data_IF_398705185198
#
_entry.id   IF_398705185198
#
_cell.length_a   1.000
_cell.length_b   1.000
_cell.length_c   1.000
_cell.angle_alpha   90.00
_cell.angle_beta   90.00
_cell.angle_gamma   90.00
#
_symmetry.space_group_name_H-M   'P 1'
#
loop_
_entity.id
_entity.type
_entity.pdbx_description
1 polymer ?
#
# COMPACT_ATOMS: atom_id res chain seq x y z
N UNK A 1 4.06 20.88 -20.94
CA UNK A 1 2.90 21.44 -21.30
C UNK A 1 1.75 21.63 -20.19
N UNK A 2 1.44 22.79 -19.43
CA UNK A 2 -0.08 22.95 -18.47
C UNK A 2 -1.43 22.20 -19.45
N UNK A 3 -2.06 21.68 -18.15
CA UNK A 3 -3.20 21.14 -18.78
C UNK A 3 -4.17 21.30 -17.06
N UNK A 4 -5.66 21.40 -17.90
CA UNK A 4 -6.78 21.89 -16.57
C UNK A 4 -6.93 20.65 -16.23
N UNK A 5 -7.47 20.51 -14.97
CA UNK A 5 -7.94 19.05 -14.06
C UNK A 5 -9.74 19.62 -13.59
N UNK A 6 -10.11 20.68 -13.73
CA UNK A 6 -11.43 21.10 -13.53
C UNK A 6 -12.47 19.77 -13.51
N UNK A 7 -12.51 19.71 -15.13
CA UNK A 7 -13.23 18.93 -15.63
C UNK A 7 -12.91 17.06 -15.45
N UNK A 8 -11.62 17.28 -14.94
CA UNK A 8 -11.03 15.99 -15.29
C UNK A 8 -9.86 15.86 -16.17
N UNK A 9 -8.51 15.04 -16.50
CA UNK A 9 -7.82 14.97 -17.31
C UNK A 9 -7.25 13.58 -17.49
N UNK A 10 -7.13 13.33 -18.57
CA UNK A 10 -6.92 11.86 -18.98
C UNK A 10 -4.70 11.98 -18.41
N UNK A 11 -4.38 10.68 -17.82
CA UNK A 11 -3.17 10.50 -17.21
C UNK A 11 -2.85 9.43 -18.26
N UNK A 12 -1.55 9.20 -19.31
CA UNK A 12 -1.62 8.29 -20.16
C UNK A 12 -0.23 7.36 -19.15
N UNK A 13 -0.29 6.34 -19.50
CA UNK A 13 1.09 5.14 -18.82
C UNK A 13 1.90 5.93 -19.52
N UNK A 14 2.96 5.66 -18.83
CA UNK A 14 4.30 6.04 -18.98
C UNK A 14 4.94 7.55 -19.21
N UNK A 15 3.59 8.58 -19.07
CA UNK A 15 3.64 9.89 -18.61
C UNK A 15 3.67 10.51 -17.62
N UNK A 16 4.82 11.46 -17.04
CA UNK A 16 5.16 11.88 -16.02
C UNK A 16 4.96 13.24 -15.55
N UNK A 17 3.27 13.49 -14.77
CA UNK A 17 2.95 14.90 -14.72
C UNK A 17 2.81 15.28 -13.27
N UNK A 18 3.11 16.34 -12.97
CA UNK A 18 3.39 17.26 -11.79
C UNK A 18 2.12 17.84 -11.51
N UNK A 19 1.59 17.82 -10.31
CA UNK A 19 0.15 18.19 -10.39
C UNK A 19 0.47 19.16 -8.62
N UNK A 20 0.53 20.68 -8.44
CA UNK A 20 0.14 21.34 -6.91
C UNK A 20 -1.06 20.69 -6.11
N UNK A 21 -0.58 20.33 -5.28
CA UNK A 21 -1.92 19.91 -4.24
C UNK A 21 -2.39 21.17 -3.63
N UNK A 22 -3.63 20.81 -3.28
CA UNK A 22 -4.47 21.79 -2.41
C UNK A 22 -4.60 21.70 -1.04
N UNK A 23 -3.86 20.94 -0.77
CA UNK A 23 -3.10 21.61 0.75
C UNK A 23 -1.51 21.57 0.74
N UNK A 24 -1.61 22.55 1.23
CA UNK A 24 -0.17 22.99 1.88
C UNK A 24 -0.12 22.99 3.46
N UNK A 25 1.29 22.81 3.99
CA UNK A 25 1.81 22.42 5.34
C UNK A 25 2.82 23.96 5.59
N UNK A 26 2.54 23.74 7.33
CA UNK A 26 3.41 25.00 8.19
C UNK A 26 3.56 24.15 9.61
N UNK A 27 4.43 23.51 9.17
CA UNK A 27 4.89 22.25 10.06
C UNK A 27 5.39 22.93 11.58
N UNK A 28 5.53 22.73 12.82
CA UNK A 28 6.13 22.68 13.84
C UNK A 28 7.35 22.36 13.43
N UNK A 29 8.32 23.27 14.56
CA UNK A 29 9.77 22.87 14.50
C UNK A 29 10.19 21.46 14.77
N UNK A 30 9.22 20.58 15.56
CA UNK A 30 9.65 19.18 16.06
C UNK A 30 8.72 18.06 15.54
N UNK A 31 7.91 18.61 14.49
CA UNK A 31 6.97 17.93 13.29
C UNK A 31 7.58 17.85 11.95
N UNK A 32 7.78 16.41 11.75
CA UNK A 32 7.96 15.77 10.21
C UNK A 32 6.69 14.93 10.15
N UNK A 33 6.62 15.24 8.61
CA UNK A 33 5.87 14.38 7.95
C UNK A 33 6.37 13.19 7.09
N UNK A 34 5.69 12.29 6.59
CA UNK A 34 6.31 11.10 5.42
C UNK A 34 4.77 11.21 4.85
N UNK A 35 4.62 11.19 3.57
CA UNK A 35 3.74 10.71 2.51
C UNK A 35 3.92 9.62 1.69
N UNK A 36 2.78 8.71 1.47
CA UNK A 36 2.55 7.44 0.76
C UNK A 36 1.59 7.57 -0.06
N UNK A 37 1.68 6.22 -1.04
CA UNK A 37 0.66 6.44 -1.55
C UNK A 37 -0.64 5.94 -1.50
N UNK A 38 -1.54 6.25 -1.35
CA UNK A 38 -3.03 5.15 -0.87
C UNK A 38 -3.10 3.97 -1.35
N UNK A 39 -4.15 3.23 -0.63
CA UNK A 39 -3.76 1.43 -1.29
C UNK A 39 -4.32 1.05 -2.42
N UNK A 40 -5.52 2.08 -2.42
CA UNK A 40 -6.08 2.38 -4.12
C UNK A 40 -5.37 2.38 -5.13
N UNK A 41 -4.23 3.47 -4.88
CA UNK A 41 -3.35 4.23 -5.61
C UNK A 41 -2.49 2.95 -6.33
N UNK A 42 -2.06 2.26 -4.99
CA UNK A 42 -1.07 1.08 -5.78
C UNK A 42 -1.89 -0.04 -6.16
N UNK A 43 -3.06 -0.26 -5.90
CA UNK A 43 -3.40 -1.64 -6.59
C UNK A 43 -3.80 -0.81 -8.13
N UNK A 44 -3.70 0.44 -8.70
CA UNK A 44 -4.02 0.59 -10.29
C UNK A 44 -2.69 0.67 -10.65
N UNK A 45 -1.48 0.66 -9.72
CA UNK A 45 0.04 0.63 -10.41
C UNK A 45 0.55 1.66 -11.03
N UNK A 46 -0.20 3.05 -10.05
CA UNK A 46 0.13 4.39 -10.23
C UNK A 46 1.38 4.84 -9.27
N UNK A 47 2.35 5.55 -10.08
CA UNK A 47 3.54 5.98 -9.16
C UNK A 47 3.31 6.94 -9.10
N UNK A 48 3.77 7.23 -7.48
CA UNK A 48 3.48 8.93 -7.41
C UNK A 48 4.42 9.26 -6.25
N UNK A 49 5.25 10.30 -6.12
CA UNK A 49 5.68 10.77 -5.19
C UNK A 49 5.39 12.27 -4.72
N UNK A 50 5.24 12.75 -3.59
CA UNK A 50 5.06 13.85 -2.87
C UNK A 50 6.43 14.73 -2.74
N UNK A 51 5.92 16.13 -3.52
CA UNK A 51 7.42 16.63 -3.75
C UNK A 51 7.30 17.96 -3.23
N UNK A 52 8.39 18.54 -2.44
CA UNK A 52 8.18 19.58 -1.36
C UNK A 52 9.15 20.98 -1.71
N UNK A 53 9.19 21.94 -1.42
CA UNK A 53 10.36 23.33 -1.81
C UNK A 53 11.39 22.78 -0.85
N UNK A 54 12.48 22.80 -2.10
CA UNK A 54 14.05 22.31 -1.48
C UNK A 54 14.44 20.74 -0.95
N UNK A 55 13.22 20.12 -1.40
CA UNK A 55 13.38 18.65 -1.22
C UNK A 55 14.36 18.05 -1.35
N UNK A 56 15.37 17.35 -0.52
CA UNK A 56 16.36 16.35 -0.76
C UNK A 56 16.25 14.86 -0.93
N UNK A 57 15.06 14.32 -0.72
CA UNK A 57 13.89 13.37 -0.67
C UNK A 57 12.75 13.46 -0.90
N UNK A 58 12.12 12.58 -1.96
CA UNK A 58 10.47 12.54 -2.30
C UNK A 58 10.05 12.06 -1.07
N UNK A 59 8.85 11.99 -0.94
CA UNK A 59 8.07 11.94 0.07
C UNK A 59 8.19 11.97 1.56
N UNK A 60 9.11 12.67 2.10
CA UNK A 60 9.62 13.37 3.18
C UNK A 60 9.49 15.09 3.44
N UNK A 61 8.98 15.46 4.32
CA UNK A 61 8.55 16.81 5.07
C UNK A 61 9.39 16.61 6.08
N UNK A 62 10.62 17.60 5.98
CA UNK A 62 11.42 17.97 7.01
C UNK A 62 10.79 18.74 8.42
N UNK A 63 11.42 18.29 9.30
CA UNK A 63 10.75 19.14 10.82
C UNK A 63 10.71 20.59 10.25
N UNK A 64 9.41 21.45 10.65
CA UNK A 64 9.21 22.80 10.91
C UNK A 64 9.22 22.99 9.25
N UNK A 65 8.85 22.22 7.76
CA UNK A 65 8.25 22.39 6.89
C UNK A 65 7.54 23.26 6.86
N UNK A 66 7.63 24.08 5.99
CA UNK A 66 6.54 25.50 5.81
C UNK A 66 6.42 25.29 3.88
N UNK A 67 5.59 25.19 3.47
CA UNK A 67 5.08 25.52 1.71
C UNK A 67 4.54 24.32 0.89
N UNK A 68 4.24 24.68 -0.43
CA UNK A 68 3.79 24.29 -0.85
C UNK A 68 3.36 22.61 -0.86
N UNK A 69 2.61 21.89 -1.25
CA UNK A 69 2.81 20.64 -1.68
C UNK A 69 2.60 20.23 -3.55
N UNK A 70 3.84 19.24 -4.08
CA UNK A 70 3.20 18.64 -5.50
C UNK A 70 2.96 16.89 -5.35
N UNK A 71 2.60 16.76 -6.07
CA UNK A 71 2.35 15.27 -6.52
C UNK A 71 2.58 15.09 -7.73
N UNK A 72 4.15 14.23 -8.09
CA UNK A 72 3.94 13.30 -8.93
C UNK A 72 3.60 12.23 -9.36
N UNK A 73 3.05 12.06 -10.88
CA UNK A 73 1.92 11.04 -10.99
C UNK A 73 2.60 10.30 -12.34
N UNK A 74 2.87 9.52 -12.26
CA UNK A 74 3.14 8.46 -13.42
C UNK A 74 2.27 6.95 -13.45
N UNK A 75 0.91 7.06 -14.03
CA UNK A 75 0.49 5.77 -14.61
C UNK A 75 1.30 4.57 -15.18
N UNK A 76 1.29 3.02 -14.74
CA UNK A 76 2.62 2.78 -15.37
C UNK A 76 1.65 1.23 -15.72
N UNK A 77 0.66 0.98 -15.28
CA UNK A 77 -0.07 -0.30 -16.02
C UNK A 77 -1.77 0.24 -16.86
N UNK A 78 -2.37 1.23 -16.19
CA UNK A 78 -3.66 1.46 -16.71
C UNK A 78 -3.49 3.37 -16.60
N UNK A 79 -4.06 3.73 -18.09
CA UNK A 79 -4.31 5.13 -17.99
C UNK A 79 -5.15 5.87 -16.97
N UNK A 80 -5.28 6.44 -16.98
CA UNK A 80 -6.23 7.29 -15.16
C UNK A 80 -6.93 8.57 -15.77
N UNK A 81 -8.27 8.69 -15.32
CA UNK A 81 -8.50 10.45 -14.99
C UNK A 81 -9.03 10.40 -14.10
N UNK A 82 -8.17 11.73 -13.64
CA UNK A 82 -8.30 12.42 -12.70
C UNK A 82 -8.62 14.26 -12.83
N UNK A 83 -9.01 14.93 -11.36
CA UNK A 83 -9.51 16.02 -11.28
C UNK A 83 -9.13 16.60 -10.22
N UNK A 84 -9.45 18.19 -9.60
CA UNK A 84 -9.14 18.55 -9.24
C UNK A 84 -9.84 18.39 -7.58
N UNK A 85 -9.45 17.82 -6.46
CA UNK A 85 -9.61 17.07 -5.47
C UNK A 85 -9.74 15.25 -5.38
N UNK A 86 -9.35 14.76 -6.80
CA UNK A 86 -8.72 13.63 -6.51
C UNK A 86 -7.55 12.82 -4.98
N UNK A 87 -7.70 11.72 -4.86
CA UNK A 87 -7.22 11.95 -4.05
C UNK A 87 -6.22 10.52 -3.94
N UNK A 88 -5.18 10.74 -4.38
CA UNK A 88 -3.64 9.53 -4.81
C UNK A 88 -2.84 9.39 -3.53
N UNK A 89 -2.70 10.19 -2.56
CA UNK A 89 -1.87 10.05 -1.86
C UNK A 89 -2.41 10.55 -0.32
N UNK A 90 -1.24 10.04 0.30
CA UNK A 90 -1.99 11.03 1.81
C UNK A 90 -0.59 11.03 2.57
N UNK A 91 -1.12 11.41 3.72
CA UNK A 91 0.72 12.25 4.33
C UNK A 91 0.08 11.70 6.53
N UNK A 92 1.51 11.49 6.41
CA UNK A 92 1.59 10.61 8.11
C UNK A 92 2.30 12.30 9.04
N UNK A 93 2.14 12.41 9.96
CA UNK A 93 2.60 13.36 10.70
C UNK A 93 2.94 12.76 12.28
N UNK A 94 4.73 13.11 11.70
CA UNK A 94 5.21 12.60 13.58
C UNK A 94 5.71 13.46 14.27
N UNK A 95 6.41 13.40 15.62
CA UNK A 95 6.81 13.88 16.43
C UNK A 95 8.25 12.73 17.20
N UNK A 96 9.39 13.17 16.41
CA UNK A 96 10.70 12.68 17.17
C UNK A 96 10.37 10.89 16.87
N UNK A 97 11.20 9.79 17.59
CA UNK A 97 11.54 8.48 17.12
C UNK A 97 10.38 7.87 17.52
N UNK A 98 9.03 7.13 16.87
CA UNK A 98 7.91 6.96 17.19
C UNK A 98 8.40 4.97 17.03
N UNK A 99 9.49 4.95 16.15
CA UNK A 99 9.28 3.22 15.85
C UNK A 99 9.88 2.74 16.94
N UNK A 100 8.85 1.39 16.91
CA UNK A 100 9.34 0.46 17.66
C UNK A 100 10.89 -0.70 17.14
N UNK A 101 11.68 -0.96 18.25
CA UNK A 101 12.58 -1.35 18.10
C UNK A 101 12.09 -3.08 17.99
N UNK A 102 13.04 -3.70 17.80
CA UNK A 102 12.93 -5.55 17.89
C UNK A 102 12.05 -5.67 18.67
N UNK A 103 13.03 -5.60 19.86
CA UNK A 103 12.71 -6.64 21.16
C UNK A 103 11.17 -5.63 21.87
N UNK A 104 10.64 -4.46 21.59
CA UNK A 104 9.68 -4.06 21.87
C UNK A 104 8.59 -4.14 20.85
N UNK A 105 8.88 -4.24 19.23
CA UNK A 105 7.86 -5.58 18.81
C UNK A 105 7.62 -6.67 19.20
N UNK A 106 8.66 -7.71 19.38
CA UNK A 106 8.31 -8.90 20.34
C UNK A 106 7.50 -8.76 21.31
N UNK A 107 7.69 -7.84 22.36
CA UNK A 107 7.40 -7.94 23.44
C UNK A 107 5.57 -7.33 23.45
N UNK A 108 5.55 -6.12 22.37
CA UNK A 108 4.04 -6.00 21.83
C UNK A 108 3.16 -7.26 21.25
N UNK A 109 3.86 -8.55 20.59
CA UNK A 109 4.01 -9.42 19.85
C UNK A 109 3.05 -10.71 20.87
N UNK A 110 3.54 -10.73 22.13
CA UNK A 110 3.43 -11.12 23.12
C UNK A 110 2.37 -11.24 24.09
N UNK A 111 2.31 -9.61 23.79
CA UNK A 111 0.90 -8.88 24.77
C UNK A 111 -0.43 -9.07 23.90
N UNK A 112 -0.79 -8.87 22.73
CA UNK A 112 -1.82 -8.64 21.99
C UNK A 112 -1.80 -9.51 20.51
N UNK A 113 -0.56 -10.21 20.08
CA UNK A 113 -0.91 -10.70 18.63
C UNK A 113 -0.97 -9.91 17.10
N UNK A 114 0.38 -9.89 16.92
CA UNK A 114 0.32 -8.84 15.80
C UNK A 114 0.37 -9.73 14.39
N UNK A 115 0.70 -11.30 14.68
CA UNK A 115 0.29 -12.37 13.31
C UNK A 115 -0.14 -13.55 14.07
N UNK A 116 -1.14 -14.02 13.15
CA UNK A 116 -1.64 -15.59 13.37
C UNK A 116 0.24 -16.42 13.44
N UNK A 117 0.20 -17.12 14.80
CA UNK A 117 1.51 -17.99 14.97
C UNK A 117 2.86 -17.23 15.39
N UNK A 118 3.73 -17.75 15.16
CA UNK A 118 5.22 -17.48 15.65
C UNK A 118 5.78 -16.17 14.86
N UNK A 119 6.13 -15.18 15.04
CA UNK A 119 6.19 -14.34 14.42
C UNK A 119 7.89 -14.06 13.78
N UNK A 120 8.19 -13.85 12.62
CA UNK A 120 9.79 -13.40 12.20
C UNK A 120 10.05 -11.69 12.38
N UNK A 121 10.70 -11.82 13.05
CA UNK A 121 10.92 -10.20 13.41
C UNK A 121 12.43 -9.77 13.45
N UNK A 122 12.77 -9.01 12.34
CA UNK A 122 14.43 -8.49 12.25
C UNK A 122 14.32 -7.16 11.53
N UNK A 123 14.23 -6.06 12.17
CA UNK A 123 14.17 -4.88 11.84
C UNK A 123 12.63 -4.41 11.12
N UNK A 124 11.55 -4.91 12.18
CA UNK A 124 10.21 -4.95 11.98
C UNK A 124 9.76 -6.41 11.42
N UNK A 125 8.42 -6.68 11.57
CA UNK A 125 7.84 -7.76 11.11
C UNK A 125 7.76 -8.25 9.89
N UNK A 126 8.49 -9.22 9.70
CA UNK A 126 8.40 -9.82 8.22
C UNK A 126 6.97 -10.36 8.01
N UNK A 127 6.67 -9.73 6.44
CA UNK A 127 5.71 -10.66 5.64
C UNK A 127 5.78 -11.78 4.18
N UNK A 128 5.36 -12.67 4.10
CA UNK A 128 6.11 -13.33 3.35
C UNK A 128 4.36 -13.32 2.57
N UNK A 129 5.14 -14.33 1.40
CA UNK A 129 4.06 -14.12 0.57
C UNK A 129 3.16 -15.45 0.31
N UNK A 130 1.81 -15.36 -0.02
CA UNK A 130 0.78 -16.80 -0.26
C UNK A 130 0.69 -16.78 -1.28
N UNK A 131 0.61 -18.28 -1.64
CA UNK A 131 0.41 -18.68 -3.18
C UNK A 131 0.10 -20.23 -3.32
N UNK A 132 -0.68 -20.79 -2.18
CA UNK A 132 -1.27 -21.93 -1.76
C UNK A 132 -3.00 -21.95 -2.49
N UNK A 133 -2.85 -20.60 -2.81
CA UNK A 133 -4.40 -20.22 -3.24
C UNK A 133 -5.55 -20.81 -2.37
N UNK A 134 -5.95 -20.60 -1.05
CA UNK A 134 -7.54 -20.69 -0.72
C UNK A 134 -8.47 -20.06 -1.35
N UNK A 135 -9.65 -20.82 -1.52
CA UNK A 135 -10.42 -20.22 -2.75
C UNK A 135 -10.07 -20.33 -4.04
N UNK A 136 -9.13 -20.65 -4.78
CA UNK A 136 -9.12 -21.14 -6.21
C UNK A 136 -8.12 -20.03 -6.99
N UNK A 137 -7.59 -18.88 -6.37
CA UNK A 137 -7.57 -17.92 -6.59
C UNK A 137 -6.19 -17.26 -5.61
N UNK A 138 -4.51 -17.25 -6.32
CA UNK A 138 -3.68 -16.66 -5.61
C UNK A 138 -3.47 -15.27 -6.21
N UNK A 139 -3.71 -14.62 -6.47
CA UNK A 139 -3.71 -13.46 -7.13
C UNK A 139 -4.28 -12.75 -8.72
N UNK A 140 -3.76 -11.69 -8.97
CA UNK A 140 -4.02 -11.32 -10.15
C UNK A 140 -2.88 -10.40 -11.09
N UNK A 141 -3.27 -10.97 -12.17
CA UNK A 141 -2.35 -9.60 -12.88
C UNK A 141 -3.03 -9.49 -13.78
N UNK A 142 -2.34 -7.57 -14.14
CA UNK A 142 -3.10 -6.61 -14.49
C UNK A 142 -2.70 -6.97 -16.13
N UNK A 143 -4.07 -6.28 -16.85
CA UNK A 143 -3.90 -6.27 -18.19
C UNK A 143 -3.25 -5.37 -18.74
N UNK A 144 -2.22 -5.04 -19.83
CA UNK A 144 -1.83 -4.21 -20.55
C UNK A 144 -2.49 -3.05 -21.10
N UNK A 145 -3.81 -4.09 -22.00
CA UNK A 145 -4.52 -2.96 -23.02
C UNK A 145 -6.39 -2.83 -22.39
N UNK A 146 -6.26 -1.89 -21.59
CA UNK A 146 -7.51 -1.53 -21.10
C UNK A 146 -7.85 -0.35 -21.32
N UNK A 147 -8.92 -0.49 -20.71
CA UNK A 147 -10.47 1.23 -20.60
C UNK A 147 -9.49 2.11 -19.78
N UNK A 148 -9.97 3.68 -20.01
CA UNK A 148 -9.40 4.03 -19.10
C UNK A 148 -10.36 3.95 -17.41
N UNK A 149 -9.38 4.33 -16.47
CA UNK A 149 -9.99 4.19 -15.22
C UNK A 149 -10.01 5.34 -14.42
N UNK A 150 -11.25 5.93 -14.28
CA UNK A 150 -11.72 6.95 -13.04
C UNK A 150 -11.21 7.26 -11.68
N UNK A 151 -10.68 7.55 -11.11
CA UNK A 151 -9.69 7.24 -9.98
C UNK A 151 -10.86 7.89 -8.65
N UNK A 152 -12.23 8.26 -8.70
CA UNK A 152 -13.15 9.33 -8.02
C UNK A 152 -14.22 7.81 -8.26
N UNK A 153 -14.05 7.20 -9.54
CA UNK A 153 -15.83 6.42 -9.30
C UNK A 153 -15.52 5.13 -9.10
N UNK A 154 -16.36 4.66 -7.62
CA UNK A 154 -16.23 3.09 -7.10
C UNK A 154 -17.41 1.90 -7.65
N UNK A 155 -16.64 0.85 -7.97
CA UNK A 155 -17.22 -0.11 -8.64
C UNK A 155 -18.30 0.16 -9.50
N UNK A 156 -17.11 0.65 -11.04
CA UNK A 156 -17.84 1.34 -12.53
C UNK A 156 -17.40 0.26 -13.14
N UNK A 157 -16.59 -0.53 -12.76
CA UNK A 157 -15.65 -1.57 -13.87
C UNK A 157 -15.32 -2.68 -13.38
N UNK A 158 -15.81 -4.02 -14.45
CA UNK A 158 -15.87 -5.33 -14.25
C UNK A 158 -14.09 -5.34 -14.00
N UNK A 159 -14.13 -6.60 -12.98
CA UNK A 159 -12.83 -7.24 -12.96
C UNK A 159 -11.94 -7.56 -14.11
N UNK A 160 -12.74 -8.73 -15.02
CA UNK A 160 -11.87 -9.01 -15.85
C UNK A 160 -11.75 -8.44 -17.18
N UNK A 161 -12.28 -6.92 -16.62
CA UNK A 161 -11.48 -6.38 -18.39
C UNK A 161 -10.14 -5.35 -17.91
N UNK A 162 -9.95 -5.90 -16.69
CA UNK A 162 -8.48 -5.49 -16.10
C UNK A 162 -7.65 -6.11 -15.91
N UNK A 163 -8.26 -7.37 -15.29
CA UNK A 163 -7.43 -8.19 -13.97
C UNK A 163 -7.56 -9.41 -14.70
N UNK A 164 -6.67 -10.26 -15.18
CA UNK A 164 -6.19 -12.00 -14.92
C UNK A 164 -6.33 -12.63 -13.73
N UNK A 165 -7.36 -13.17 -13.26
CA UNK A 165 -7.14 -14.15 -12.23
C UNK A 165 -6.16 -15.16 -12.28
N UNK A 166 -5.46 -15.26 -10.86
CA UNK A 166 -4.24 -16.14 -11.49
C UNK A 166 -4.70 -17.25 -10.44
N UNK A 167 -4.88 -18.76 -11.27
CA UNK A 167 -5.25 -20.22 -10.72
C UNK A 167 -3.93 -20.52 -9.65
N UNK A 168 -4.16 -21.65 -8.77
CA UNK A 168 -2.52 -22.25 -8.32
C UNK A 168 -2.74 -22.97 -9.46
N UNK A 169 -1.45 -23.59 -9.34
CA UNK A 169 -1.32 -24.74 -10.58
C UNK A 169 -0.08 -25.45 -10.49
N UNK A 170 0.30 -26.48 -9.86
CA UNK A 170 1.23 -27.87 -9.62
C UNK A 170 1.78 -26.87 -8.24
N UNK A 171 2.99 -26.87 -8.50
CA UNK A 171 3.92 -26.37 -6.86
C UNK A 171 3.31 -25.14 -6.78
N UNK A 172 3.37 -24.00 -5.55
CA UNK A 172 2.86 -23.34 -5.24
C UNK A 172 3.93 -22.32 -5.45
N UNK A 173 4.29 -21.94 -6.66
CA UNK A 173 4.99 -21.20 -7.23
C UNK A 173 4.29 -19.64 -7.80
N UNK A 174 4.93 -18.47 -8.13
CA UNK A 174 4.74 -17.93 -9.38
C UNK A 174 5.65 -17.61 -9.97
N UNK A 175 5.85 -17.32 -11.54
CA UNK A 175 6.74 -16.37 -12.03
C UNK A 175 6.47 -14.81 -12.57
N UNK A 176 7.31 -13.80 -11.53
CA UNK A 176 6.89 -12.61 -12.25
C UNK A 176 7.14 -12.30 -13.19
N UNK A 177 6.82 -12.23 -14.20
CA UNK A 177 7.25 -11.35 -15.61
C UNK A 177 7.68 -10.49 -15.58
N UNK A 178 8.72 -9.95 -16.58
CA UNK A 178 9.51 -8.19 -16.23
C UNK A 178 8.06 -6.99 -16.77
N UNK A 179 7.81 -6.22 -16.60
CA UNK A 179 6.65 -5.09 -16.71
C UNK A 179 5.26 -5.71 -16.54
N UNK A 180 5.54 -6.93 -16.11
CA UNK A 180 3.76 -7.45 -14.81
C UNK A 180 3.63 -6.44 -13.83
N UNK A 181 2.26 -6.39 -13.62
CA UNK A 181 1.82 -6.03 -12.43
C UNK A 181 1.20 -6.79 -11.68
N UNK A 182 1.19 -7.57 -10.41
CA UNK A 182 0.34 -8.59 -9.70
C UNK A 182 -0.06 -7.92 -8.71
N UNK A 183 -1.04 -8.35 -7.96
CA UNK A 183 -2.08 -8.10 -6.77
C UNK A 183 -2.38 -9.92 -6.03
N UNK A 184 -1.15 -9.27 -4.56
CA UNK A 184 -1.01 -11.15 -4.16
C UNK A 184 -1.42 -10.57 -2.78
N UNK A 185 -1.23 -11.85 -1.88
CA UNK A 185 -1.59 -11.53 -0.48
C UNK A 185 -0.71 -11.98 0.09
N UNK A 186 -0.69 -11.96 1.42
CA UNK A 186 0.33 -11.82 2.47
C UNK A 186 -0.24 -13.24 3.44
N UNK A 187 1.00 -14.40 3.22
CA UNK A 187 0.55 -15.42 4.68
C UNK A 187 -0.08 -14.74 5.99
N UNK A 188 0.49 -14.07 6.34
CA UNK A 188 0.08 -13.53 7.46
C UNK A 188 -0.71 -12.76 8.08
N UNK A 189 -1.72 -13.35 8.66
CA UNK A 189 -2.68 -12.53 9.36
C UNK A 189 -2.92 -11.27 10.40
N UNK A 190 -2.00 -9.61 9.63
CA UNK A 190 -1.80 -9.02 10.46
C UNK A 190 -2.84 -8.41 11.38
N UNK A 191 -2.41 -7.59 12.51
CA UNK A 191 -3.15 -7.20 13.36
C UNK A 191 -2.22 -5.65 13.92
N UNK A 192 -2.93 -4.91 13.86
CA UNK A 192 -2.19 -3.39 14.33
C UNK A 192 -3.02 -2.49 15.04
N UNK A 193 -2.61 -2.85 16.62
CA UNK A 193 -3.47 -2.51 17.28
C UNK A 193 -3.17 -0.59 17.62
N UNK A 194 -4.73 -0.34 18.37
CA UNK A 194 -5.25 0.92 18.54
C UNK A 194 -4.07 2.04 18.93
N UNK A 195 -3.25 1.47 19.34
CA UNK A 195 -1.91 2.84 20.18
C UNK A 195 -1.04 2.75 19.21
N UNK A 196 -1.06 2.13 18.21
CA UNK A 196 0.33 2.01 17.22
C UNK A 196 -0.22 1.94 15.64
N UNK A 197 0.31 2.68 14.84
CA UNK A 197 0.43 2.54 13.05
C UNK A 197 1.10 1.73 12.74
N UNK A 198 1.49 1.66 11.76
CA UNK A 198 2.56 0.29 11.05
C UNK A 198 2.67 0.94 9.27
N UNK A 199 4.04 0.94 8.55
CA UNK A 199 4.40 1.36 7.75
C UNK A 199 4.96 -0.01 6.79
N UNK A 200 4.73 -0.94 5.39
CA UNK A 200 5.48 -1.35 5.18
C UNK A 200 6.81 -0.74 4.69
N UNK A 201 7.50 -1.46 4.29
CA UNK A 201 8.90 -0.78 4.15
C UNK A 201 9.33 -1.94 3.01
N UNK A 202 9.88 -1.74 2.11
CA UNK A 202 10.90 -2.99 1.05
C UNK A 202 11.49 -4.27 1.55
N UNK A 203 11.15 -5.32 1.44
CA UNK A 203 12.75 -6.25 1.70
C UNK A 203 14.35 -5.57 1.39
N UNK A 204 15.22 -5.25 1.74
CA UNK A 204 16.40 -4.95 1.69
C UNK A 204 16.70 -4.80 -0.01
N UNK A 205 16.66 -3.67 -0.86
CA UNK A 205 17.51 -3.50 -2.30
C UNK A 205 18.45 -4.11 -2.80
N UNK A 206 19.39 -4.63 -1.87
CA UNK A 206 19.84 -5.73 -2.22
C UNK A 206 20.06 -6.80 -2.88
N UNK A 207 18.26 -7.47 -2.94
CA UNK A 207 17.97 -8.34 -3.96
C UNK A 207 17.14 -7.64 -4.86
N UNK A 208 18.26 -7.36 -6.08
CA UNK A 208 17.63 -6.54 -6.91
C UNK A 208 16.65 -7.60 -8.36
N UNK A 209 16.18 -8.42 -7.87
CA UNK A 209 15.51 -9.15 -8.28
C UNK A 209 13.61 -9.27 -8.51
N UNK A 210 12.97 -8.94 -7.29
CA UNK A 210 11.41 -8.71 -7.21
C UNK A 210 11.55 -7.03 -6.11
N UNK A 211 10.05 -6.25 -6.33
CA UNK A 211 10.07 -5.77 -5.17
C UNK A 211 8.44 -5.49 -5.40
N UNK A 212 8.09 -5.51 -3.39
CA UNK A 212 6.54 -4.82 -3.35
C UNK A 212 6.50 -3.72 -3.50
N UNK A 213 6.03 -3.06 -4.60
CA UNK A 213 5.55 -1.69 -5.45
C UNK A 213 4.46 -1.45 -4.20
N UNK A 214 4.70 0.05 -4.36
CA UNK A 214 4.12 0.56 -3.52
C UNK A 214 3.62 0.75 -1.93
N UNK A 215 4.54 -0.02 -1.38
CA UNK A 215 4.59 0.43 0.17
C UNK A 215 3.73 1.33 0.85
N UNK A 216 2.97 1.49 2.03
CA UNK A 216 1.93 1.99 2.21
C UNK A 216 1.36 1.76 3.56
N UNK A 217 0.86 3.08 4.38
CA UNK A 217 0.52 3.30 5.30
C UNK A 217 -0.58 2.05 5.88
N UNK A 218 -0.63 1.68 7.23
CA UNK A 218 -1.79 0.85 8.25
C UNK A 218 -1.61 1.62 9.10
N UNK A 219 -3.14 1.78 9.00
CA UNK A 219 -3.54 2.60 10.21
C UNK A 219 -3.80 1.63 11.47
N UNK A 220 -4.32 2.46 12.77
CA UNK A 220 -4.66 1.34 13.78
C UNK A 220 -5.80 1.21 14.01
N UNK A 221 -5.72 0.01 14.13
CA UNK A 221 -7.07 -1.37 14.01
C UNK A 221 -7.39 -1.94 13.17
N UNK A 222 -5.84 -2.03 12.22
CA UNK A 222 -5.93 -2.84 10.48
C UNK A 222 -5.93 -4.21 11.71
N UNK A 223 -7.32 -5.27 10.95
CA UNK A 223 -6.42 -6.47 11.39
C UNK A 223 -7.47 -6.93 12.62
N UNK A 224 -8.10 -5.74 13.42
CA UNK A 224 -8.37 -5.78 15.03
C UNK A 224 -9.72 -6.03 14.70
N UNK A 225 -10.65 -6.67 15.72
CA UNK A 225 -11.76 -6.76 16.18
C UNK A 225 -11.70 -7.11 17.56
N UNK A 226 -13.13 -6.91 18.15
CA UNK A 226 -13.12 -6.05 19.69
C UNK A 226 -12.90 -7.56 20.26
N UNK A 227 -13.14 -8.65 20.05
CA UNK A 227 -13.51 -10.25 20.61
C UNK A 227 -11.89 -10.45 20.30
N UNK A 228 -10.71 -9.78 19.78
CA UNK A 228 -9.57 -9.89 19.92
C UNK A 228 -8.95 -10.66 18.49
N UNK A 229 -9.39 -9.94 17.63
CA UNK A 229 -8.74 -9.39 15.86
C UNK A 229 -8.12 -11.21 15.59
N UNK A 230 -8.34 -11.54 15.05
CA UNK A 230 -8.01 -12.83 13.97
C UNK A 230 -7.39 -12.20 12.69
N UNK A 231 -6.56 -10.76 12.80
CA UNK A 231 -6.10 -10.06 11.85
C UNK A 231 -6.21 -9.99 10.67
N UNK A 232 -5.92 -9.71 9.69
CA UNK A 232 -6.26 -9.28 8.46
C UNK A 232 -4.67 -9.40 7.21
N UNK A 233 -5.50 -10.14 6.28
CA UNK A 233 -4.04 -10.17 5.67
C UNK A 233 -3.46 -9.03 4.56
N UNK A 234 -2.39 -8.51 4.43
CA UNK A 234 -2.02 -7.58 3.43
C UNK A 234 -2.27 -8.01 2.46
N UNK A 235 -2.92 -6.74 1.25
CA UNK A 235 -2.85 -7.28 -0.10
C UNK A 235 -1.61 -6.54 -0.82
N UNK A 236 -0.89 -7.24 -1.73
CA UNK A 236 0.61 -6.65 -1.86
C UNK A 236 0.93 -6.81 -3.41
N UNK A 237 1.33 -5.28 -3.68
CA UNK A 237 1.22 -4.74 -5.32
C UNK A 237 3.15 -5.38 -5.47
N UNK A 238 2.78 -6.17 -6.44
CA UNK A 238 4.69 -6.88 -6.86
C UNK A 238 4.76 -6.90 -8.01
N UNK A 239 5.84 -6.42 -8.16
CA UNK A 239 7.08 -6.75 -9.49
C UNK A 239 8.14 -6.99 -9.30
N UNK A 240 8.53 -7.93 -10.59
CA UNK A 240 9.65 -8.34 -11.24
C UNK A 240 10.27 -7.22 -11.87
N UNK A 241 11.91 -6.70 -11.48
CA UNK A 241 12.77 -5.97 -11.93
C UNK A 241 13.76 -6.31 -13.20
N UNK A 242 13.71 -5.98 -14.70
CA UNK A 242 14.06 -6.43 -15.52
C UNK A 242 14.21 -8.04 -16.09
N UNK A 243 14.59 -9.11 -15.57
CA UNK A 243 14.42 -10.47 -15.68
C UNK A 243 13.40 -10.98 -14.54
N UNK A 244 12.72 -12.23 -15.28
CA UNK A 244 12.09 -13.28 -14.84
C UNK A 244 12.08 -13.81 -13.63
N UNK A 245 11.40 -13.79 -12.53
CA UNK A 245 11.46 -13.94 -11.03
C UNK A 245 10.78 -15.15 -10.43
N UNK A 246 11.35 -16.34 -9.92
CA UNK A 246 10.21 -17.39 -9.85
C UNK A 246 9.85 -16.69 -8.04
N UNK A 247 8.61 -16.56 -7.56
CA UNK A 247 8.20 -16.28 -6.62
C UNK A 247 8.03 -17.77 -6.01
N UNK A 248 8.13 -17.85 -4.32
CA UNK A 248 7.68 -19.12 -4.06
C UNK A 248 6.94 -18.41 -2.90
N UNK A 249 5.91 -19.69 -2.10
CA UNK A 249 5.19 -20.00 -1.62
C UNK A 249 6.08 -19.42 0.10
N UNK A 250 5.48 -18.71 0.57
CA UNK A 250 6.14 -18.25 2.01
C UNK A 250 7.62 -17.41 2.14
N UNK A 251 7.83 -17.02 0.99
CA UNK A 251 8.95 -16.24 0.37
C UNK A 251 8.80 -14.70 1.12
N UNK A 252 10.35 -13.78 1.60
CA UNK A 252 9.41 -12.70 2.54
C UNK A 252 9.77 -11.65 1.11
N UNK A 253 8.37 -11.05 0.99
CA UNK A 253 8.54 -9.96 0.50
C UNK A 253 8.31 -8.21 1.05
N UNK A 254 8.57 -8.25 2.26
CA UNK A 254 8.41 -7.09 3.10
C UNK A 254 8.43 -7.36 4.30
N UNK A 255 8.65 -5.78 4.98
CA UNK A 255 8.66 -5.88 6.79
C UNK A 255 7.44 -4.37 6.84
N UNK A 256 6.75 -5.05 7.82
CA UNK A 256 6.17 -3.92 8.89
C UNK A 256 6.48 -3.32 9.86
N UNK A 257 7.02 -1.94 9.83
CA UNK A 257 7.57 -1.00 11.09
C UNK A 257 6.54 -0.45 11.93
N UNK A 258 6.58 -1.30 13.25
CA UNK A 258 5.47 -0.19 14.00
C UNK A 258 6.45 1.06 14.37
N UNK A 259 4.82 2.47 14.71
CA UNK A 259 5.19 3.24 15.44
C UNK A 259 4.33 3.75 16.45
N UNK A 260 4.53 3.82 17.24
CA UNK A 260 3.62 4.38 18.73
C UNK A 260 3.05 5.98 18.02
N UNK A 261 1.53 5.74 18.54
CA UNK A 261 0.49 6.82 18.17
C UNK A 261 1.01 7.83 19.44
N UNK A 262 0.78 9.02 18.92
CA UNK A 262 0.96 9.97 19.74
C UNK A 262 -0.83 10.21 21.26
N UNK A 263 -1.35 9.58 20.28
CA UNK A 263 -3.27 9.31 21.83
C UNK A 263 -3.70 8.70 20.72
N UNK A 264 -4.63 7.52 21.27
CA UNK A 264 -5.38 7.19 20.50
C UNK A 264 -6.19 7.54 19.52
N UNK A 265 -6.36 6.72 17.96
CA UNK A 265 -7.57 7.63 17.34
C UNK A 265 -8.99 7.64 17.65
N UNK A 266 -9.96 8.55 17.19
CA UNK A 266 -11.18 8.91 17.87
C UNK A 266 -12.19 7.46 17.08
N UNK A 267 -11.27 7.27 15.91
CA UNK A 267 -11.85 6.59 14.87
C UNK A 267 -10.87 5.36 14.32
N UNK A 268 -11.54 3.91 14.29
CA UNK A 268 -10.49 3.21 14.13
C UNK A 268 -10.50 2.43 12.75
N UNK A 269 -9.85 2.29 11.96
CA UNK A 269 -9.66 1.09 10.76
C UNK A 269 -10.71 0.35 10.83
N UNK A 270 -11.71 0.45 9.72
CA UNK A 270 -12.89 -0.85 9.73
C UNK A 270 -13.61 -0.15 10.83
N UNK A 271 -13.64 0.61 11.80
CA UNK A 271 -14.72 1.04 12.14
C UNK A 271 -15.72 1.51 11.93
N UNK A 272 -17.36 1.27 11.88
CA UNK A 272 -18.19 1.37 11.48
C UNK A 272 -18.33 1.29 9.83
N UNK A 273 -17.38 0.19 9.38
CA UNK A 273 -17.47 -0.15 8.14
C UNK A 273 -18.03 -1.76 8.48
N UNK A 274 -18.80 -2.46 7.93
CA UNK A 274 -19.19 -3.60 8.12
C UNK A 274 -18.25 -4.91 8.24
N UNK A 275 -18.11 -6.47 8.96
CA UNK A 275 -17.37 -7.34 9.47
C UNK A 275 -16.60 -7.14 7.85
N UNK A 276 -16.94 -7.35 6.73
CA UNK A 276 -16.64 -7.84 5.22
C UNK A 276 -15.53 -6.42 5.34
N UNK A 277 -14.91 -5.71 5.86
CA UNK A 277 -13.76 -5.22 5.59
C UNK A 277 -12.50 -5.61 6.89
N UNK A 278 -12.78 -6.43 7.63
CA UNK A 278 -11.96 -6.39 8.29
C UNK A 278 -11.36 -8.19 8.38
N UNK A 279 -12.06 -8.74 7.54
CA UNK A 279 -11.88 -9.90 7.14
C UNK A 279 -11.17 -10.20 5.90
N UNK A 280 -10.17 -9.42 5.65
CA UNK A 280 -9.35 -9.28 4.04
C UNK A 280 -8.68 -10.45 3.99
N UNK A 281 -9.12 -10.71 2.50
CA UNK A 281 -8.62 -11.74 1.83
C UNK A 281 -8.14 -11.26 0.57
N UNK A 282 -7.58 -11.74 -0.31
CA UNK A 282 -7.01 -10.98 -2.00
C UNK A 282 -8.31 -10.03 -2.22
N UNK A 283 -8.09 -8.56 -2.68
CA UNK A 283 -9.17 -7.88 -3.29
C UNK A 283 -8.26 -6.87 -3.89
N UNK A 284 -8.99 -6.23 -4.73
CA UNK A 284 -8.55 -5.46 -6.00
C UNK A 284 -8.92 -3.95 -5.16
N UNK A 285 -8.55 -2.76 -6.20
CA UNK A 285 -9.16 -1.30 -6.29
C UNK A 285 -11.04 -1.20 -5.59
N UNK A 286 -11.21 -0.12 -5.24
CA UNK A 286 -12.56 0.10 -4.91
C UNK A 286 -13.18 0.35 -6.45
N UNK A 287 -12.60 0.81 -7.35
CA UNK A 287 -13.16 0.90 -8.56
C UNK A 287 -13.92 -0.23 -9.29
N UNK A 288 -13.63 -1.43 -8.49
CA UNK A 288 -13.74 -2.85 -9.48
C UNK A 288 -15.10 -3.33 -8.57
N UNK A 289 -16.17 -3.86 -9.53
CA UNK A 289 -17.15 -4.29 -8.64
C UNK A 289 -17.21 -5.86 -8.11
N UNK A 290 -17.36 -5.65 -6.58
CA UNK A 290 -17.55 -7.12 -6.28
C UNK A 290 -18.34 -8.15 -7.00
N UNK A 291 -17.67 -9.09 -7.17
CA UNK A 291 -18.51 -10.55 -8.06
C UNK A 291 -19.01 -10.74 -6.59
#
# INVERSE_FOLDING_TARGET
>A
HEFDLLDGAVFETGCVYIVPLMESVALPADIAAAANPKSSTGRLDIFTRVITDHAREFDQMPAGYRGPLYLEISPRTFPIVARAGSRLSQIRFRRGSARLDDAALTALHARVGLVDGAPHIANGLALSIDLTGAGGIIGYRAKRHTALIDVDRRAVHDVLDFWEPIAPHGRPELVLDPDQFYILVSREAVHVPPDYAAEMVPFDPLVGEFRVHYAGFFDPGFGHSEAGGAGSRAVLEVRSHEVPFILEHGQIVGRLVYERMIERPRVLYGEGIGSHYQAQGLKLSKHFRSG
#
